data_IF_679568319058
#
_entry.id   IF_679568319058
#
_cell.length_a   1.000
_cell.length_b   1.000
_cell.length_c   1.000
_cell.angle_alpha   90.00
_cell.angle_beta   90.00
_cell.angle_gamma   90.00
#
_symmetry.space_group_name_H-M   'P 1'
#
loop_
_entity.id
_entity.type
_entity.pdbx_description
1 polymer ?
#
# COMPACT_ATOMS: atom_id res chain seq x y z
N UNK A 1 -9.74 -20.34 0.66
CA UNK A 1 -9.14 -18.98 1.69
C UNK A 1 -8.35 -18.74 0.85
N UNK A 2 -7.59 -17.52 0.48
CA UNK A 2 -6.96 -16.67 -0.20
C UNK A 2 -5.73 -17.39 0.01
N UNK A 3 -4.69 -17.46 -1.07
CA UNK A 3 -3.27 -17.78 -0.69
C UNK A 3 -2.78 -16.84 -1.91
N UNK A 4 -1.25 -16.14 -1.50
CA UNK A 4 -0.36 -15.81 -2.08
C UNK A 4 -0.04 -16.14 -3.30
N UNK A 5 -0.05 -17.56 -3.57
CA UNK A 5 0.14 -18.28 -5.04
C UNK A 5 -0.71 -17.94 -5.66
N UNK A 6 -2.09 -17.88 -5.01
CA UNK A 6 -3.64 -17.94 -5.91
C UNK A 6 -3.46 -16.18 -6.32
N UNK A 7 -2.54 -15.45 -6.25
CA UNK A 7 -2.36 -14.34 -6.75
C UNK A 7 -1.74 -14.14 -8.29
N UNK A 8 -2.20 -13.67 -9.13
CA UNK A 8 -1.57 -13.16 -10.37
C UNK A 8 -1.70 -11.68 -10.55
N UNK A 9 -0.73 -11.49 -11.04
CA UNK A 9 -0.96 -10.05 -11.85
C UNK A 9 -0.76 -9.24 -13.65
N UNK A 10 -1.84 -9.57 -14.54
CA UNK A 10 -1.89 -8.88 -15.39
C UNK A 10 -1.77 -7.71 -15.78
N UNK A 11 -0.94 -7.29 -16.55
CA UNK A 11 -0.96 -5.47 -17.27
C UNK A 11 -1.36 -4.69 -15.97
N UNK A 12 -2.65 -4.37 -15.93
CA UNK A 12 -3.41 -3.15 -14.63
C UNK A 12 -4.07 -3.74 -13.76
N UNK A 13 -4.11 -5.35 -13.76
CA UNK A 13 -5.26 -5.80 -12.60
C UNK A 13 -4.84 -7.03 -12.10
N UNK A 14 -4.94 -7.67 -10.79
CA UNK A 14 -4.70 -8.27 -9.83
C UNK A 14 -5.73 -9.49 -10.02
N UNK A 15 -5.32 -10.61 -10.69
CA UNK A 15 -6.34 -11.47 -10.89
C UNK A 15 -6.65 -12.56 -9.80
N UNK A 16 -7.02 -13.15 -8.88
CA UNK A 16 -7.70 -13.86 -7.84
C UNK A 16 -8.28 -15.25 -8.74
N UNK A 17 -7.16 -16.72 -8.50
CA UNK A 17 -7.66 -17.61 -9.18
C UNK A 17 -8.20 -18.68 -7.65
N UNK A 18 -9.38 -19.06 -7.74
CA UNK A 18 -10.06 -19.50 -6.82
C UNK A 18 -9.76 -21.45 -7.06
N UNK A 19 -9.69 -22.25 -6.26
CA UNK A 19 -9.70 -23.42 -6.24
C UNK A 19 -10.93 -24.53 -5.97
N UNK A 20 -11.95 -23.23 -5.08
CA UNK A 20 -13.41 -24.00 -4.59
C UNK A 20 -13.78 -22.69 -4.78
N UNK A 21 -15.01 -22.78 -4.68
CA UNK A 21 -16.34 -21.99 -5.17
C UNK A 21 -17.66 -22.50 -4.89
N UNK A 22 -18.28 -21.32 -3.81
CA UNK A 22 -20.23 -21.96 -3.73
C UNK A 22 -20.40 -22.74 -4.99
N UNK A 23 -20.26 -22.30 -6.24
CA UNK A 23 -20.55 -23.38 -7.88
C UNK A 23 -19.99 -24.74 -7.67
N UNK A 24 -19.07 -24.54 -7.37
CA UNK A 24 -17.54 -25.74 -7.18
C UNK A 24 -16.87 -26.03 -6.35
N UNK A 25 -17.63 -27.16 -5.63
CA UNK A 25 -17.23 -27.33 -4.36
C UNK A 25 -15.94 -28.60 -4.27
N UNK A 26 -15.93 -29.13 -5.52
CA UNK A 26 -15.25 -30.32 -5.52
C UNK A 26 -13.20 -29.41 -6.42
N UNK A 27 -13.74 -28.27 -7.22
CA UNK A 27 -12.88 -27.35 -7.10
C UNK A 27 -12.12 -28.12 -9.08
N UNK A 28 -13.39 -28.47 -9.25
CA UNK A 28 -12.84 -29.53 -10.44
C UNK A 28 -13.18 -28.45 -11.80
N UNK A 29 -13.97 -27.77 -11.63
CA UNK A 29 -14.54 -26.75 -12.88
C UNK A 29 -12.98 -25.42 -12.84
N UNK A 30 -12.98 -25.30 -13.93
CA UNK A 30 -11.72 -24.34 -14.96
C UNK A 30 -11.40 -23.24 -13.72
N UNK A 31 -10.00 -22.66 -13.19
CA UNK A 31 -9.76 -21.66 -12.43
C UNK A 31 -9.74 -20.59 -12.68
N UNK A 32 -10.86 -19.87 -13.04
CA UNK A 32 -11.02 -18.40 -13.67
C UNK A 32 -10.47 -17.78 -12.74
N UNK A 33 -10.02 -16.51 -12.93
CA UNK A 33 -9.45 -15.42 -12.24
C UNK A 33 -10.60 -14.35 -11.94
N UNK A 34 -10.81 -14.10 -10.72
CA UNK A 34 -11.08 -12.83 -10.26
C UNK A 34 -10.59 -11.78 -10.05
N UNK A 35 -10.53 -10.70 -11.09
CA UNK A 35 -9.88 -9.65 -11.88
C UNK A 35 -10.13 -8.43 -10.70
N UNK A 36 -9.01 -7.94 -10.33
CA UNK A 36 -9.40 -6.46 -9.03
C UNK A 36 -8.77 -5.35 -10.16
N UNK A 37 -9.30 -4.14 -9.94
CA UNK A 37 -8.75 -3.25 -10.47
C UNK A 37 -8.05 -2.25 -9.33
N UNK A 38 -7.48 -1.40 -9.43
CA UNK A 38 -7.55 0.02 -8.97
C UNK A 38 -8.25 1.40 -8.84
N UNK A 39 -8.46 2.27 -7.90
CA UNK A 39 -8.94 3.29 -8.10
C UNK A 39 -8.05 4.24 -7.08
N UNK A 40 -7.16 5.01 -8.79
CA UNK A 40 -6.31 6.00 -8.01
C UNK A 40 -7.05 7.29 -7.57
N UNK A 41 -8.55 7.29 -7.92
CA UNK A 41 -8.87 8.66 -8.02
C UNK A 41 -9.31 8.65 -6.39
N UNK A 42 -10.12 7.26 -5.51
CA UNK A 42 -10.37 7.28 -4.25
C UNK A 42 -9.47 6.13 -3.66
N UNK A 43 -8.46 7.37 -2.88
CA UNK A 43 -7.59 6.05 -2.10
C UNK A 43 -8.27 5.12 -0.95
N UNK A 44 -9.15 5.89 -0.09
CA UNK A 44 -9.38 4.77 0.94
C UNK A 44 -10.69 3.69 0.80
N UNK A 45 -10.98 3.34 -0.82
CA UNK A 45 -11.32 2.39 -1.36
C UNK A 45 -10.39 1.55 -2.22
N UNK A 46 -9.29 2.01 -2.58
CA UNK A 46 -8.38 1.41 -3.65
C UNK A 46 -7.67 -0.02 -2.24
N UNK A 47 -8.12 -1.09 -3.28
CA UNK A 47 -7.82 -2.32 -2.83
C UNK A 47 -6.37 -2.61 -3.10
N UNK A 48 -5.83 -2.15 -4.37
CA UNK A 48 -4.26 -1.92 -4.48
C UNK A 48 -3.77 -1.71 -3.46
N UNK A 49 -3.88 -0.07 -2.75
CA UNK A 49 -3.42 0.49 -1.62
C UNK A 49 -3.48 -0.61 -0.25
N UNK A 50 -5.00 -0.92 -0.39
CA UNK A 50 -5.25 -1.45 1.07
C UNK A 50 -4.50 -2.88 1.06
N UNK A 51 -4.21 -3.64 -0.16
CA UNK A 51 -3.05 -4.79 -0.33
C UNK A 51 -1.60 -4.29 0.08
N UNK A 52 -1.26 -3.32 -0.53
CA UNK A 52 0.34 -2.58 -0.40
C UNK A 52 0.17 -2.40 1.02
N UNK A 53 -0.72 -1.66 1.98
CA UNK A 53 -0.67 -1.19 3.13
C UNK A 53 -0.16 -2.36 4.06
N UNK A 54 -1.36 -3.57 3.86
CA UNK A 54 -1.46 -4.95 4.73
C UNK A 54 0.12 -5.75 4.25
N UNK A 55 0.39 -5.61 3.22
CA UNK A 55 2.22 -6.16 3.17
C UNK A 55 3.38 -5.72 3.87
N UNK A 56 3.38 -4.25 3.60
CA UNK A 56 4.03 -3.31 4.40
C UNK A 56 3.86 -3.36 5.93
N UNK A 57 2.55 -3.67 6.93
CA UNK A 57 2.60 -4.12 8.07
C UNK A 57 2.85 -5.47 8.28
N UNK A 58 2.75 -6.47 7.57
CA UNK A 58 3.14 -7.66 7.78
C UNK A 58 4.16 -8.40 6.67
N UNK A 59 6.08 -7.94 6.77
CA UNK A 59 6.98 -8.52 6.49
C UNK A 59 7.14 -10.22 6.61
N UNK A 60 6.40 -10.46 7.58
CA UNK A 60 7.01 -11.44 7.76
C UNK A 60 6.07 -12.94 7.26
N UNK A 61 5.53 -12.02 6.36
CA UNK A 61 4.43 -12.65 5.97
C UNK A 61 4.80 -13.89 4.85
N UNK A 62 4.97 -15.06 4.63
CA UNK A 62 5.32 -16.08 4.08
C UNK A 62 4.95 -16.84 2.84
N UNK A 63 5.31 -17.43 1.90
CA UNK A 63 4.09 -18.06 0.61
C UNK A 63 3.25 -18.50 1.06
N UNK A 64 1.88 -18.43 1.03
CA UNK A 64 1.02 -19.10 1.85
C UNK A 64 -0.58 -18.33 2.04
N UNK A 65 -1.09 -18.56 3.20
CA UNK A 65 -2.44 -17.92 3.20
C UNK A 65 -2.34 -16.41 3.18
N UNK A 66 -2.70 -15.26 2.70
CA UNK A 66 -2.62 -14.02 2.32
C UNK A 66 -3.12 -13.16 3.69
N UNK A 67 -4.34 -13.89 4.86
CA UNK A 67 -4.67 -13.71 5.99
C UNK A 67 -4.58 -14.62 6.74
N UNK A 68 -3.27 -14.61 7.69
CA UNK A 68 -2.97 -16.00 8.40
C UNK A 68 -4.10 -16.40 9.67
N UNK A 69 -4.11 -17.67 10.27
CA UNK A 69 -5.26 -18.17 11.07
C UNK A 69 -6.16 -18.62 10.59
N UNK A 70 -7.14 -19.41 11.51
CA UNK A 70 -8.33 -19.77 10.85
C UNK A 70 -9.50 -18.68 11.32
N UNK A 71 -10.80 -19.63 11.02
CA UNK A 71 -12.30 -19.09 11.04
C UNK A 71 -11.77 -17.34 10.68
N UNK A 72 -11.49 -17.38 8.85
CA UNK A 72 -11.53 -16.08 8.74
C UNK A 72 -12.74 -15.08 8.26
N UNK A 73 -13.70 -16.11 8.12
CA UNK A 73 -15.31 -15.63 8.43
C UNK A 73 -16.08 -15.10 9.34
N UNK A 74 -15.35 -15.61 10.78
CA UNK A 74 -15.99 -15.29 11.79
C UNK A 74 -15.18 -13.90 12.35
N UNK A 75 -14.02 -14.22 11.82
CA UNK A 75 -13.07 -13.04 12.19
C UNK A 75 -13.70 -11.48 11.88
N UNK A 76 -13.64 -11.60 10.49
CA UNK A 76 -13.79 -11.11 9.54
C UNK A 76 -15.31 -9.96 10.14
N UNK A 77 -16.59 -10.79 10.12
CA UNK A 77 -17.79 -10.60 10.86
C UNK A 77 -17.94 -9.96 11.69
N UNK A 78 -16.66 -10.23 13.10
CA UNK A 78 -16.48 -9.40 13.97
C UNK A 78 -15.79 -8.12 14.04
N UNK A 79 -15.05 -8.03 13.38
CA UNK A 79 -14.70 -6.70 13.04
C UNK A 79 -15.53 -5.73 12.32
N UNK A 80 -16.25 -6.56 11.46
CA UNK A 80 -17.05 -5.51 10.27
C UNK A 80 -17.88 -5.35 11.08
N UNK A 81 -18.56 -6.26 12.53
CA UNK A 81 -19.79 -6.15 13.48
C UNK A 81 -19.44 -4.67 14.44
N UNK A 82 -17.71 -4.78 14.42
CA UNK A 82 -17.46 -4.08 15.64
C UNK A 82 -17.17 -2.51 14.66
N UNK A 83 -16.73 -2.43 13.67
CA UNK A 83 -16.96 -1.30 13.05
C UNK A 83 -18.02 -0.53 12.67
N UNK A 84 -19.15 -1.16 12.11
CA UNK A 84 -20.90 -0.67 12.45
C UNK A 84 -21.28 -0.84 13.34
N UNK A 85 -20.48 -0.32 14.88
CA UNK A 85 -21.26 -0.02 15.80
C UNK A 85 -20.15 1.32 16.32
N UNK A 86 -19.54 2.00 15.22
CA UNK A 86 -18.76 3.48 15.70
C UNK A 86 -20.48 4.20 15.38
N UNK A 87 -20.18 5.41 16.54
CA UNK A 87 -21.15 6.12 16.43
C UNK A 87 -20.95 7.01 15.08
N UNK A 88 -19.97 7.10 14.19
CA UNK A 88 -19.84 7.96 12.94
C UNK A 88 -20.31 6.94 11.85
N UNK A 89 -20.83 5.92 11.88
CA UNK A 89 -21.31 5.17 10.87
C UNK A 89 -22.34 5.93 10.48
N UNK A 90 -22.90 5.46 9.42
CA UNK A 90 -24.09 5.87 8.91
C UNK A 90 -25.14 5.08 8.57
N UNK A 91 -24.81 3.78 8.86
CA UNK A 91 -25.31 2.29 8.58
C UNK A 91 -25.02 1.70 9.97
N UNK A 92 -26.23 0.88 10.27
CA UNK A 92 -26.26 0.35 11.55
C UNK A 92 -25.89 -0.98 11.43
N UNK A 93 -25.48 -1.41 12.87
CA UNK A 93 -25.31 -2.98 12.42
C UNK A 93 -26.78 -4.00 12.25
N UNK A 94 -27.72 -3.81 12.30
CA UNK A 94 -29.32 -4.77 11.78
C UNK A 94 -29.08 -4.93 10.37
N UNK A 95 -28.48 -3.79 9.98
CA UNK A 95 -28.95 -3.70 8.25
C UNK A 95 -27.37 -4.72 7.63
N UNK A 96 -26.06 -4.33 8.12
CA UNK A 96 -25.24 -5.13 7.32
C UNK A 96 -24.38 -5.96 7.94
N UNK A 97 -23.93 -6.41 7.00
CA UNK A 97 -23.64 -8.27 7.54
C UNK A 97 -22.04 -8.95 6.20
N UNK A 98 -21.33 -9.52 6.57
CA UNK A 98 -21.17 -10.35 5.82
C UNK A 98 -21.48 -10.65 4.08
N UNK A 99 -22.57 -10.96 4.37
CA UNK A 99 -23.32 -10.89 3.47
C UNK A 99 -23.73 -9.29 2.39
N UNK A 100 -23.95 -8.46 2.89
CA UNK A 100 -23.98 -7.60 2.65
C UNK A 100 -23.43 -6.90 1.37
N UNK A 101 -22.07 -7.22 1.57
CA UNK A 101 -21.26 -6.76 0.74
C UNK A 101 -20.87 -7.54 -0.76
N UNK A 102 -21.09 -8.74 -0.53
CA UNK A 102 -21.69 -9.02 -2.15
C UNK A 102 -23.04 -8.66 -2.78
N UNK A 103 -24.00 -8.46 -1.96
CA UNK A 103 -25.43 -8.15 -2.50
C UNK A 103 -25.10 -6.75 -2.77
N UNK A 104 -24.58 -6.30 -1.95
CA UNK A 104 -24.72 -4.54 -2.61
C UNK A 104 -23.92 -4.26 -3.56
N UNK A 105 -22.72 -5.17 -3.49
CA UNK A 105 -21.92 -5.36 -4.70
C UNK A 105 -22.44 -5.06 -6.29
N UNK A 106 -23.19 -6.50 -6.36
CA UNK A 106 -23.86 -6.75 -7.23
C UNK A 106 -24.78 -6.26 -7.13
N UNK A 107 -25.82 -4.91 -6.36
CA UNK A 107 -26.71 -3.86 -6.85
C UNK A 107 -25.91 -2.93 -7.01
N UNK A 108 -24.92 -2.18 -7.00
CA UNK A 108 -24.09 -1.31 -7.32
C UNK A 108 -23.88 -1.13 -8.84
N UNK A 109 -23.49 -2.65 -9.17
CA UNK A 109 -22.83 -3.24 -10.65
C UNK A 109 -24.04 -3.12 -11.04
N UNK A 110 -25.17 -3.39 -11.24
CA UNK A 110 -26.20 -3.53 -11.72
C UNK A 110 -27.12 -2.31 -11.90
N UNK A 111 -27.16 -1.71 -10.86
CA UNK A 111 -27.97 -0.33 -10.82
C UNK A 111 -27.11 0.59 -11.16
N UNK A 112 -26.28 1.00 -11.40
CA UNK A 112 -25.03 1.98 -11.43
C UNK A 112 -25.02 2.84 -12.91
N UNK A 113 -25.62 2.45 -13.96
CA UNK A 113 -25.27 2.89 -15.15
C UNK A 113 -26.91 2.53 -16.15
N UNK A 114 -27.42 3.20 -17.05
CA UNK A 114 -27.97 2.38 -18.24
C UNK A 114 -27.20 1.19 -19.23
N UNK A 115 -25.71 1.58 -18.98
CA UNK A 115 -24.78 0.74 -20.07
C UNK A 115 -23.91 -0.59 -18.71
N UNK A 116 -24.59 -0.65 -17.57
CA UNK A 116 -23.45 -1.37 -17.06
C UNK A 116 -23.37 -3.21 -17.58
N UNK A 117 -22.50 -3.79 -16.23
CA UNK A 117 -22.13 -4.93 -16.51
C UNK A 117 -23.39 -5.68 -16.95
N UNK A 118 -23.30 -7.09 -17.47
CA UNK A 118 -24.29 -8.20 -17.92
C UNK A 118 -24.37 -9.06 -16.45
N UNK A 119 -25.44 -9.16 -15.98
CA UNK A 119 -26.40 -10.16 -15.06
C UNK A 119 -25.40 -11.13 -14.98
N UNK A 120 -24.55 -11.78 -15.94
CA UNK A 120 -24.32 -12.96 -15.98
C UNK A 120 -22.52 -12.81 -15.75
N UNK A 121 -22.21 -12.05 -15.79
CA UNK A 121 -20.56 -11.63 -15.50
C UNK A 121 -21.07 -11.37 -13.67
N UNK A 122 -22.25 -10.47 -13.21
CA UNK A 122 -21.92 -10.08 -11.73
C UNK A 122 -22.91 -11.58 -11.57
N UNK A 123 -23.60 -12.31 -11.74
CA UNK A 123 -23.96 -13.46 -11.17
C UNK A 123 -22.47 -15.19 -11.07
N UNK A 124 -21.91 -14.80 -12.00
CA UNK A 124 -20.64 -15.68 -12.05
C UNK A 124 -19.44 -15.47 -11.21
N UNK A 125 -19.45 -13.39 -10.76
CA UNK A 125 -18.66 -13.21 -9.87
C UNK A 125 -19.08 -13.53 -8.43
N UNK A 126 -20.27 -13.16 -8.31
CA UNK A 126 -20.89 -13.59 -6.87
C UNK A 126 -20.95 -15.22 -6.51
N UNK A 127 -20.80 -16.21 -7.50
CA UNK A 127 -20.71 -17.00 -7.40
C UNK A 127 -22.15 -17.42 -7.30
N UNK A 128 -22.98 -16.70 -7.79
CA UNK A 128 -24.52 -17.67 -7.58
C UNK A 128 -25.06 -18.23 -8.99
N UNK A 129 -25.73 -19.02 -8.90
CA UNK A 129 -26.45 -20.00 -9.96
C UNK A 129 -27.14 -19.37 -11.26
N UNK A 130 -26.56 -19.35 -12.16
CA UNK A 130 -27.58 -18.76 -13.43
C UNK A 130 -28.64 -19.91 -13.69
N UNK A 131 -29.01 -20.79 -13.34
CA UNK A 131 -30.27 -21.46 -13.46
C UNK A 131 -30.30 -22.92 -14.77
N UNK A 132 -30.69 -23.47 -14.54
CA UNK A 132 -30.32 -24.93 -15.41
C UNK A 132 -30.13 -24.59 -16.93
N UNK A 133 -30.73 -23.44 -17.50
CA UNK A 133 -30.76 -23.36 -18.99
C UNK A 133 -29.54 -22.84 -19.37
N UNK A 134 -29.21 -21.67 -18.57
CA UNK A 134 -28.21 -20.39 -18.63
C UNK A 134 -26.42 -21.06 -18.59
N UNK A 135 -26.56 -22.00 -17.23
CA UNK A 135 -25.49 -22.43 -17.12
C UNK A 135 -24.66 -23.13 -18.08
N UNK A 136 -25.59 -23.93 -19.04
CA UNK A 136 -25.09 -24.44 -20.03
C UNK A 136 -24.43 -23.68 -21.49
N UNK A 137 -24.86 -22.11 -21.73
CA UNK A 137 -24.41 -21.93 -22.61
C UNK A 137 -23.87 -20.72 -22.15
N UNK A 138 -23.43 -20.03 -20.78
CA UNK A 138 -23.29 -19.10 -20.22
C UNK A 138 -22.08 -19.71 -19.39
N UNK A 139 -20.97 -18.89 -19.81
CA UNK A 139 -19.76 -19.02 -19.01
C UNK A 139 -19.15 -18.11 -18.84
N UNK A 140 -18.31 -17.89 -17.68
CA UNK A 140 -17.06 -17.51 -17.55
C UNK A 140 -16.13 -16.65 -18.42
N UNK A 141 -16.73 -15.19 -19.39
CA UNK A 141 -15.61 -14.38 -20.01
C UNK A 141 -15.01 -13.13 -19.18
N UNK A 142 -13.17 -13.51 -20.14
CA UNK A 142 -12.83 -12.77 -19.07
C UNK A 142 -12.45 -11.02 -19.12
N UNK A 143 -13.20 -10.75 -20.12
CA UNK A 143 -13.69 -9.50 -20.52
C UNK A 143 -15.47 -8.87 -19.92
N UNK A 144 -15.95 -9.66 -19.46
CA UNK A 144 -16.82 -9.37 -18.88
C UNK A 144 -17.00 -9.19 -17.76
N UNK A 145 -15.82 -10.31 -16.83
CA UNK A 145 -15.43 -9.97 -15.76
C UNK A 145 -14.36 -8.59 -15.11
N UNK A 146 -13.75 -8.45 -16.14
CA UNK A 146 -12.46 -6.79 -15.99
C UNK A 146 -13.73 -5.81 -16.06
N UNK A 147 -14.55 -5.93 -16.92
CA UNK A 147 -15.21 -4.38 -16.97
C UNK A 147 -16.00 -4.49 -15.78
N UNK A 148 -16.70 -5.64 -15.36
CA UNK A 148 -17.42 -5.50 -14.31
C UNK A 148 -16.29 -4.86 -12.65
N UNK A 149 -15.05 -5.52 -12.74
CA UNK A 149 -14.48 -5.20 -11.85
C UNK A 149 -13.58 -3.99 -11.94
N UNK A 150 -13.42 -3.40 -12.75
CA UNK A 150 -13.53 -1.80 -12.99
C UNK A 150 -14.21 -0.74 -12.54
N UNK A 151 -16.01 -1.65 -12.90
CA UNK A 151 -17.46 -0.76 -11.80
C UNK A 151 -16.93 -0.93 -10.78
N UNK A 152 -16.49 -2.14 -10.43
CA UNK A 152 -16.59 -2.88 -8.72
C UNK A 152 -15.67 -1.53 -8.12
N UNK A 153 -15.00 -0.91 -8.88
CA UNK A 153 -13.44 -0.12 -8.18
C UNK A 153 -14.21 0.98 -7.84
N UNK A 154 -15.28 1.17 -8.76
CA UNK A 154 -15.91 2.53 -8.77
C UNK A 154 -15.15 3.58 -9.95
N UNK A 155 -14.16 3.46 -10.70
CA UNK A 155 -14.47 3.73 -11.57
C UNK A 155 -15.22 4.44 -12.60
N UNK A 156 -15.30 5.52 -13.30
CA UNK A 156 -16.31 6.12 -14.11
C UNK A 156 -16.84 5.65 -15.51
N UNK A 157 -17.69 4.99 -15.67
CA UNK A 157 -18.18 4.02 -16.70
C UNK A 157 -17.71 4.77 -18.32
N UNK A 158 -18.50 6.17 -18.28
CA UNK A 158 -18.91 6.78 -18.91
C UNK A 158 -17.74 7.49 -19.02
N UNK A 159 -16.36 7.62 -18.80
CA UNK A 159 -15.57 8.61 -18.86
C UNK A 159 -14.23 7.97 -19.41
N UNK A 160 -13.14 8.33 -19.94
CA UNK A 160 -11.83 7.80 -20.44
C UNK A 160 -10.66 7.00 -19.03
N UNK A 161 -11.14 7.87 -18.34
CA UNK A 161 -10.54 7.49 -16.81
C UNK A 161 -10.83 6.17 -16.49
N UNK A 162 -12.20 5.58 -17.03
CA UNK A 162 -12.52 4.31 -16.74
C UNK A 162 -11.18 3.31 -16.90
N UNK A 163 -10.59 3.52 -17.75
CA UNK A 163 -9.04 2.85 -17.97
C UNK A 163 -8.46 3.54 -17.66
N UNK A 164 -8.10 4.12 -16.36
CA UNK A 164 -6.67 4.75 -15.74
C UNK A 164 -6.19 3.54 -15.23
N UNK A 165 -4.54 3.56 -15.61
CA UNK A 165 -3.42 2.92 -14.69
C UNK A 165 -3.77 2.49 -13.35
N UNK A 166 -3.29 1.76 -12.56
CA UNK A 166 -2.89 1.61 -11.14
C UNK A 166 -1.69 2.67 -10.75
N UNK A 167 -1.64 3.52 -9.78
CA UNK A 167 -0.45 3.83 -9.25
C UNK A 167 0.90 3.08 -9.81
N UNK A 168 1.71 4.08 -10.22
CA UNK A 168 3.02 3.58 -10.78
C UNK A 168 4.18 4.38 -10.58
N UNK A 169 5.15 3.50 -10.63
CA UNK A 169 6.38 4.61 -10.35
C UNK A 169 7.05 4.79 -11.95
N UNK A 170 6.87 6.07 -11.85
CA UNK A 170 7.59 7.24 -13.46
C UNK A 170 8.75 6.23 -13.86
N UNK A 171 9.29 6.03 -12.89
CA UNK A 171 11.15 4.72 -13.23
C UNK A 171 10.68 3.35 -12.55
N UNK A 172 10.16 2.47 -13.18
CA UNK A 172 10.03 1.37 -12.64
C UNK A 172 11.25 0.24 -12.00
N UNK A 173 12.04 1.17 -13.13
CA UNK A 173 13.39 0.06 -13.12
C UNK A 173 14.82 0.81 -12.23
N UNK A 174 14.11 1.93 -11.55
CA UNK A 174 15.69 2.47 -10.43
C UNK A 174 15.64 1.38 -9.46
N UNK A 175 16.82 1.66 -9.14
CA UNK A 175 17.80 0.76 -7.90
C UNK A 175 17.44 0.96 -6.33
N UNK A 176 17.01 2.38 -6.33
CA UNK A 176 16.40 2.52 -4.88
C UNK A 176 14.96 2.41 -4.75
N UNK A 177 14.54 2.37 -6.17
CA UNK A 177 12.57 2.20 -5.61
C UNK A 177 12.51 0.11 -5.30
N UNK A 178 13.41 -0.22 -6.53
CA UNK A 178 13.77 -2.11 -6.02
C UNK A 178 13.79 -2.25 -5.27
N UNK A 179 15.64 -1.80 -4.65
CA UNK A 179 15.90 -2.20 -3.02
C UNK A 179 14.91 -1.98 -1.90
N UNK A 180 14.02 -0.83 -2.11
CA UNK A 180 12.96 -0.56 -0.88
C UNK A 180 11.59 -1.15 -1.17
N UNK A 181 11.47 -1.74 -2.68
CA UNK A 181 10.27 -2.55 -2.33
C UNK A 181 10.78 -4.06 -1.95
N UNK A 182 12.21 -4.06 -2.24
CA UNK A 182 12.41 -6.13 -1.40
C UNK A 182 12.98 -5.59 0.00
N UNK A 183 12.67 -4.21 0.44
CA UNK A 183 12.76 -4.41 2.19
C UNK A 183 11.80 -4.36 2.65
N UNK A 184 11.00 -3.86 2.19
CA UNK A 184 8.93 -2.98 2.94
C UNK A 184 8.45 -4.41 2.06
N UNK A 185 8.87 -5.23 1.15
CA UNK A 185 7.81 -6.20 1.08
C UNK A 185 8.34 -7.56 0.69
N UNK A 186 9.15 -8.11 1.46
CA UNK A 186 10.30 -9.14 1.41
C UNK A 186 9.78 -10.39 0.65
N UNK A 187 8.49 -10.81 0.89
CA UNK A 187 7.11 -11.81 0.05
C UNK A 187 7.03 -11.64 -1.06
N UNK A 188 6.80 -10.34 -1.12
CA UNK A 188 6.51 -10.01 -2.62
C UNK A 188 7.67 -10.14 -4.10
N UNK A 189 8.46 -10.44 -3.43
CA UNK A 189 9.64 -10.40 -4.94
C UNK A 189 9.05 -11.28 -5.86
N UNK A 190 8.11 -11.75 -5.93
CA UNK A 190 7.16 -12.04 -7.33
C UNK A 190 5.74 -11.32 -7.68
N UNK A 191 5.71 -10.11 -6.97
CA UNK A 191 4.77 -9.40 -7.05
C UNK A 191 5.28 -8.26 -7.37
N UNK A 192 6.16 -8.03 -7.38
CA UNK A 192 7.27 -6.96 -8.01
C UNK A 192 6.52 -5.93 -8.83
N UNK A 193 5.95 -6.11 -9.88
CA UNK A 193 4.80 -5.68 -11.02
C UNK A 193 3.64 -4.83 -10.13
N UNK A 194 3.05 -5.51 -8.89
CA UNK A 194 2.20 -4.65 -8.45
C UNK A 194 2.61 -3.25 -7.21
N UNK A 195 3.97 -3.25 -7.04
CA UNK A 195 4.44 -3.17 -5.92
C UNK A 195 4.98 -1.84 -6.49
N UNK A 196 5.87 -1.70 -8.20
CA UNK A 196 6.47 -0.77 -9.02
C UNK A 196 5.25 0.57 -8.88
N UNK A 197 5.07 1.19 -7.97
CA UNK A 197 3.93 2.10 -7.30
C UNK A 197 4.42 3.40 -7.07
N UNK A 198 4.44 4.50 -7.29
CA UNK A 198 4.55 5.86 -6.80
C UNK A 198 3.29 5.63 -6.42
N UNK A 199 2.89 6.13 -5.07
CA UNK A 199 1.24 5.92 -4.78
C UNK A 199 1.05 7.59 -5.11
N UNK A 200 0.77 7.90 -6.33
CA UNK A 200 0.49 9.26 -6.38
C UNK A 200 -1.36 8.71 -6.27
N UNK A 201 -2.05 9.48 -5.09
CA UNK A 201 -3.54 9.17 -4.76
C UNK A 201 -3.70 10.98 -5.40
N UNK A 202 -4.67 11.35 -5.97
CA UNK A 202 -5.50 12.72 -6.11
C UNK A 202 -6.00 13.43 -5.23
N UNK A 203 -6.06 12.28 -4.31
CA UNK A 203 -7.33 12.81 -2.81
C UNK A 203 -6.41 13.01 -2.07
N UNK A 204 -6.89 14.81 -1.77
CA UNK A 204 -6.75 15.90 -0.72
C UNK A 204 -6.85 15.46 0.48
N UNK A 205 -7.21 14.45 1.60
CA UNK A 205 -7.41 13.84 2.71
C UNK A 205 -6.12 12.92 2.87
N UNK A 206 -5.13 12.36 2.06
CA UNK A 206 -3.98 11.53 2.10
C UNK A 206 -3.37 12.36 0.90
N UNK A 207 -2.53 13.41 1.81
CA UNK A 207 -1.63 14.07 0.94
C UNK A 207 -0.52 13.02 0.43
N UNK A 208 -0.02 12.51 -0.78
CA UNK A 208 1.03 11.33 -1.47
C UNK A 208 2.16 12.21 -1.00
N UNK A 209 2.51 11.77 0.22
CA UNK A 209 4.19 11.65 1.06
C UNK A 209 4.56 9.84 0.24
N UNK A 210 3.58 9.28 -0.58
CA UNK A 210 3.94 8.07 -1.39
C UNK A 210 4.44 7.26 -0.74
N UNK A 211 4.29 7.56 0.65
CA UNK A 211 5.18 6.80 1.79
C UNK A 211 4.04 6.57 2.52
N UNK A 212 3.61 4.80 2.98
CA UNK A 212 3.04 4.81 4.37
C UNK A 212 3.57 5.33 5.11
N UNK A 213 2.80 6.04 6.75
CA UNK A 213 3.61 6.75 7.61
C UNK A 213 4.90 6.20 8.20
N UNK A 214 4.69 4.69 8.54
CA UNK A 214 5.35 3.36 9.00
C UNK A 214 7.02 3.63 8.18
N UNK A 215 6.97 3.72 6.50
CA UNK A 215 7.68 3.42 5.87
C UNK A 215 8.54 4.92 5.97
N UNK A 216 8.07 5.94 6.18
CA UNK A 216 8.35 7.17 6.83
C UNK A 216 9.18 7.14 7.72
N UNK A 217 8.56 6.94 8.56
CA UNK A 217 9.27 6.76 10.12
C UNK A 217 10.88 5.45 10.27
N UNK A 218 10.27 5.22 9.19
CA UNK A 218 11.75 3.49 8.86
C UNK A 218 12.93 4.37 8.22
N UNK A 219 12.51 4.84 7.09
CA UNK A 219 13.46 5.63 6.22
C UNK A 219 13.91 6.47 7.11
N UNK A 220 13.57 7.29 7.87
CA UNK A 220 14.00 8.35 9.00
C UNK A 220 15.14 7.40 9.71
N UNK A 221 14.44 6.48 10.82
CA UNK A 221 14.79 5.38 11.65
C UNK A 221 15.95 4.89 10.32
N UNK A 222 16.56 4.32 9.65
CA UNK A 222 17.56 3.99 8.55
C UNK A 222 18.46 5.49 8.58
N UNK A 223 18.14 5.89 8.37
CA UNK A 223 19.11 7.60 7.88
C UNK A 223 20.06 7.91 9.76
N UNK A 224 18.72 7.97 10.56
CA UNK A 224 18.70 8.53 11.53
C UNK A 224 20.28 7.16 12.27
N UNK A 225 19.98 5.77 11.99
CA UNK A 225 20.77 5.05 12.45
C UNK A 225 22.32 4.95 11.30
N UNK A 226 22.03 5.25 10.55
CA UNK A 226 23.39 5.02 9.77
C UNK A 226 24.34 6.30 10.24
N UNK A 227 23.62 7.83 10.93
CA UNK A 227 24.34 8.87 10.98
C UNK A 227 25.24 8.55 12.49
N UNK A 228 24.34 7.79 13.66
CA UNK A 228 24.78 7.30 14.80
C UNK A 228 25.66 6.32 14.34
N UNK A 229 26.03 5.76 13.25
CA UNK A 229 26.96 4.51 13.31
C UNK A 229 28.38 5.51 12.49
N UNK A 230 28.06 6.17 11.89
CA UNK A 230 29.46 7.33 11.65
C UNK A 230 30.36 7.89 13.02
N UNK A 231 29.34 8.37 13.46
CA UNK A 231 29.85 9.29 15.05
C UNK A 231 31.21 8.51 15.44
N UNK A 232 31.29 7.53 15.70
CA UNK A 232 32.40 6.93 16.08
C UNK A 232 33.57 7.03 15.80
N UNK A 233 33.26 7.11 14.21
CA UNK A 233 34.66 7.24 12.98
C UNK A 233 34.91 8.91 12.93
N UNK A 234 33.90 9.91 13.12
CA UNK A 234 34.59 10.97 13.13
C UNK A 234 35.07 11.58 15.01
N UNK A 235 34.60 11.15 15.76
CA UNK A 235 35.18 10.90 17.39
C UNK A 235 36.56 10.65 16.68
N UNK A 236 36.87 9.44 16.37
CA UNK A 236 38.06 8.70 16.13
C UNK A 236 39.03 9.76 15.69
N UNK A 237 38.66 10.60 14.19
CA UNK A 237 39.04 10.71 13.13
C UNK A 237 39.47 12.12 13.81
N UNK A 238 38.25 12.98 14.97
CA UNK A 238 39.17 14.37 15.42
C UNK A 238 39.83 14.42 16.67
N UNK A 239 39.99 13.04 17.37
CA UNK A 239 41.08 13.33 18.40
C UNK A 239 41.95 12.17 18.05
N UNK A 240 42.30 11.69 16.79
CA UNK A 240 43.89 11.31 16.47
C UNK A 240 44.60 12.39 16.14
N UNK A 241 44.28 13.35 15.30
CA UNK A 241 45.29 14.53 15.98
C UNK A 241 45.64 15.13 16.68
N UNK A 242 44.79 15.08 17.81
CA UNK A 242 44.44 15.95 19.16
C UNK A 242 45.48 15.07 19.76
N UNK A 243 45.47 13.60 20.02
CA UNK A 243 47.03 13.09 20.79
C UNK A 243 47.87 13.06 20.12
N UNK A 244 48.11 13.12 18.97
CA UNK A 244 49.86 13.37 18.21
C UNK A 244 49.63 14.87 18.44
N UNK A 245 49.39 15.55 18.58
CA UNK A 245 49.74 17.52 18.50
C UNK A 245 49.98 17.40 19.98
N UNK A 246 49.48 17.01 21.06
CA UNK A 246 49.79 16.99 22.48
C UNK A 246 50.86 16.17 23.08
N UNK A 247 51.20 15.13 22.60
CA UNK A 247 52.28 14.26 22.68
C UNK A 247 51.87 13.34 24.15
N UNK A 248 50.93 12.69 23.91
CA UNK A 248 50.75 11.84 25.27
C UNK A 248 51.51 10.78 25.05
N UNK A 249 52.54 11.09 25.90
CA UNK A 249 53.54 9.73 26.51
C UNK A 249 53.12 9.52 27.89
N UNK A 250 53.30 8.37 28.12
CA UNK A 250 53.63 7.72 29.51
C UNK A 250 53.54 8.45 30.83
N UNK A 251 52.76 9.20 31.06
CA UNK A 251 53.25 10.45 32.34
C UNK A 251 52.58 11.54 32.42
N UNK A 252 51.74 11.67 31.49
CA UNK A 252 50.98 12.88 31.61
C UNK A 252 49.77 13.18 31.22
N UNK A 253 48.96 12.32 31.12
CA UNK A 253 47.69 11.66 30.60
C UNK A 253 46.46 12.25 31.89
N UNK A 254 46.17 13.28 32.55
CA UNK A 254 45.67 13.26 33.30
C UNK A 254 44.03 13.18 32.75
N UNK A 255 43.03 13.36 34.06
CA UNK A 255 42.09 13.00 33.93
C UNK A 255 41.17 14.61 33.37
N UNK A 256 42.09 15.78 33.20
CA UNK A 256 41.78 16.78 33.02
C UNK A 256 41.89 17.19 31.50
N UNK A 257 43.07 16.56 31.44
CA UNK A 257 43.67 16.82 29.85
C UNK A 257 42.44 15.83 29.25
N UNK A 258 42.27 15.07 29.37
CA UNK A 258 41.28 13.95 29.31
C UNK A 258 39.98 14.42 28.71
N UNK A 259 39.12 15.72 29.44
CA UNK A 259 37.71 15.88 29.16
C UNK A 259 38.39 17.12 28.46
N UNK A 260 39.33 17.74 28.84
CA UNK A 260 39.21 19.03 27.63
C UNK A 260 39.50 18.33 26.39
N UNK A 261 40.02 17.94 26.08
CA UNK A 261 40.38 17.25 24.76
C UNK A 261 38.81 16.48 24.39
N UNK A 262 38.13 15.65 25.06
CA UNK A 262 36.71 15.74 24.40
C UNK A 262 35.76 16.40 24.42
N UNK A 263 36.23 17.63 25.45
CA UNK A 263 35.21 18.85 24.98
C UNK A 263 35.66 19.61 23.74
N UNK A 264 36.75 19.62 23.31
CA UNK A 264 37.16 20.35 22.35
C UNK A 264 36.49 19.58 20.95
N UNK A 265 36.37 18.51 21.22
CA UNK A 265 35.88 17.22 19.71
C UNK A 265 34.49 17.23 19.77
N UNK A 266 33.73 17.45 21.01
CA UNK A 266 32.45 17.40 20.97
C UNK A 266 31.60 18.49 21.00
N UNK A 267 31.99 19.91 21.38
CA UNK A 267 31.21 21.05 21.27
C UNK A 267 31.04 21.69 19.76
N UNK A 268 31.61 21.32 18.49
CA UNK A 268 31.69 21.42 17.15
C UNK A 268 30.28 20.38 17.07
N UNK A 269 30.34 19.19 16.90
CA UNK A 269 29.34 17.91 16.95
C UNK A 269 28.34 18.74 17.08
N UNK A 270 27.94 19.08 18.37
CA UNK A 270 27.10 19.39 18.88
C UNK A 270 26.41 20.37 18.54
N UNK A 271 27.36 22.13 17.75
CA UNK A 271 26.68 23.01 17.20
C UNK A 271 26.35 22.28 16.15
N UNK A 272 26.66 21.57 15.07
CA UNK A 272 26.09 20.94 14.10
C UNK A 272 25.40 20.95 14.20
N UNK A 273 24.70 19.83 14.92
CA UNK A 273 23.24 19.12 15.25
C UNK A 273 22.35 20.30 15.48
N UNK A 274 22.56 20.78 16.39
CA UNK A 274 21.47 21.77 16.95
C UNK A 274 21.48 22.97 15.24
N UNK A 275 22.54 23.15 14.65
CA UNK A 275 21.37 24.05 13.49
C UNK A 275 20.81 23.24 12.43
N UNK A 276 21.18 21.80 12.18
CA UNK A 276 20.26 20.79 11.39
C UNK A 276 18.85 20.92 12.12
N UNK A 277 18.20 21.33 13.70
CA UNK A 277 17.15 21.40 13.49
C UNK A 277 15.84 22.48 13.38
N UNK A 278 17.10 23.64 13.20
CA UNK A 278 16.05 25.02 12.72
C UNK A 278 15.38 25.23 11.80
N UNK A 279 15.34 23.96 11.08
CA UNK A 279 14.30 24.18 9.04
C UNK A 279 12.75 24.50 9.37
N UNK A 280 12.67 25.26 10.23
CA UNK A 280 10.77 25.41 10.16
C UNK A 280 10.25 25.56 8.41
N UNK A 281 9.37 24.40 8.06
CA UNK A 281 8.42 24.34 7.01
C UNK A 281 8.23 25.87 6.57
N UNK A 282 8.83 26.34 5.46
CA UNK A 282 8.47 27.28 4.96
C UNK A 282 7.00 27.39 4.15
N UNK A 283 6.23 28.74 4.58
CA UNK A 283 4.77 28.54 4.29
C UNK A 283 4.44 28.28 2.92
N UNK A 284 2.99 27.34 2.70
CA UNK A 284 2.84 27.08 1.59
C UNK A 284 2.18 28.03 0.83
N UNK A 285 2.98 28.72 -0.17
CA UNK A 285 1.96 29.71 -1.14
C UNK A 285 0.24 29.17 -1.40
N UNK A 286 -0.49 29.72 -1.77
CA UNK A 286 -1.70 29.95 -1.84
C UNK A 286 -2.01 29.22 -2.98
N UNK A 287 -2.67 28.97 -3.35
CA UNK A 287 -3.22 28.27 -4.80
C UNK A 287 -3.29 29.18 -5.42
N UNK A 288 -2.50 29.13 -6.88
CA UNK A 288 -2.84 30.28 -8.18
C UNK A 288 -3.98 29.26 -8.52
N UNK A 289 -5.28 30.30 -8.75
CA UNK A 289 -6.30 29.65 -9.80
C UNK A 289 -6.37 30.13 -11.24
N UNK A 290 -5.90 28.82 -11.61
CA UNK A 290 -5.82 29.26 -12.76
C UNK A 290 -7.01 29.58 -13.42
N UNK A 291 -7.54 30.36 -14.52
CA UNK A 291 -9.25 30.15 -14.88
C UNK A 291 -8.35 29.88 -16.51
N UNK A 292 -9.10 28.80 -16.59
CA UNK A 292 -8.98 28.47 -18.28
C UNK A 292 -10.16 29.09 -18.96
N UNK A 293 -10.07 29.60 -20.16
CA UNK A 293 -11.06 29.92 -20.88
C UNK A 293 -12.40 29.18 -21.16
N UNK A 294 -13.80 29.64 -20.39
CA UNK A 294 -14.66 28.78 -20.89
C UNK A 294 -15.03 28.74 -22.68
N UNK A 295 -14.82 27.71 -23.40
CA UNK A 295 -14.93 27.84 -24.52
C UNK A 295 -16.28 27.31 -25.08
N UNK A 296 -17.09 28.37 -25.55
CA UNK A 296 -18.48 28.11 -26.06
C UNK A 296 -19.12 27.27 -27.29
#
# INVERSE_FOLDING_TARGET
>A
MIHLDHISVRSDAIGIAFCKSKTDHSGSKRRDPRHIYSNPMEARSCVFLAIAIYLACHPQLSMGKLFPGAAQKDRFGKQLAKLLSHPDTTCGRSEYGTHSIRKGAATFACSGSTGGPSIVSVCLRCGWPLGNVLERYMHYEGAGDQFLARVMAGLPINDASFAILPPHFKMPFDSNVSSAINKVFPSLSRMVPMLKARLFTHDNVLPATGIPPHVGLHKELTRATTEMRSIPNEVIRGVDPLLETKDVTAGNLTQRLLKETLAEVVAPMVQALASSAEVSPAPAAPPRIVNYPIIE
#
